data_IF_352054211780
#
_entry.id   IF_352054211780
#
_cell.length_a   1.000
_cell.length_b   1.000
_cell.length_c   1.000
_cell.angle_alpha   90.00
_cell.angle_beta   90.00
_cell.angle_gamma   90.00
#
_symmetry.space_group_name_H-M   'P 1'
#
loop_
_entity.id
_entity.type
_entity.pdbx_description
1 polymer ?
#
# COMPACT_ATOMS: atom_id res chain seq x y z
N UNK A 1 -23.86 -11.22 -4.89
CA UNK A 1 -23.88 -10.04 -5.78
C UNK A 1 -23.25 -9.29 -5.76
N UNK A 2 -22.33 -8.96 -6.82
CA UNK A 2 -20.99 -7.73 -6.94
C UNK A 2 -21.85 -6.58 -6.58
N UNK A 3 -22.24 -6.33 -5.47
CA UNK A 3 -22.59 -4.44 -5.82
C UNK A 3 -21.36 -3.65 -6.63
N UNK A 4 -22.05 -3.31 -7.62
CA UNK A 4 -21.28 -2.14 -8.37
C UNK A 4 -21.18 -0.91 -7.53
N UNK A 5 -19.94 -0.37 -6.84
CA UNK A 5 -19.69 1.01 -5.92
C UNK A 5 -19.72 1.50 -7.75
N UNK A 6 -20.47 2.25 -8.56
CA UNK A 6 -20.34 3.47 -9.44
C UNK A 6 -19.03 4.53 -8.80
N UNK A 7 -18.21 4.63 -9.12
CA UNK A 7 -17.16 5.53 -9.08
C UNK A 7 -18.10 6.99 -8.68
N UNK A 8 -17.65 8.00 -7.96
CA UNK A 8 -18.47 9.03 -7.68
C UNK A 8 -17.23 9.73 -9.08
N UNK A 9 -18.63 10.11 -9.65
CA UNK A 9 -18.24 11.07 -11.11
C UNK A 9 -17.38 12.27 -10.50
N UNK A 10 -16.25 12.31 -10.12
CA UNK A 10 -15.87 13.61 -9.89
C UNK A 10 -15.33 14.48 -11.35
N UNK A 11 -16.30 15.73 -11.21
CA UNK A 11 -16.56 16.14 -12.27
C UNK A 11 -15.25 16.90 -12.21
N UNK A 12 -14.69 16.41 -13.69
CA UNK A 12 -13.58 17.04 -13.96
C UNK A 12 -14.03 18.17 -14.53
N UNK A 13 -14.18 19.73 -13.72
CA UNK A 13 -14.50 21.08 -14.68
C UNK A 13 -12.85 21.23 -15.62
N UNK A 14 -13.25 21.17 -16.83
CA UNK A 14 -11.79 21.32 -17.61
C UNK A 14 -12.56 22.92 -17.81
N UNK A 15 -11.38 23.60 -17.74
CA UNK A 15 -11.00 25.18 -17.30
C UNK A 15 -10.52 25.38 -19.16
N UNK A 16 -10.98 26.10 -19.93
CA UNK A 16 -10.59 26.24 -21.24
C UNK A 16 -9.77 27.55 -21.29
N UNK A 17 -10.41 28.45 -19.77
CA UNK A 17 -8.91 29.50 -20.17
C UNK A 17 -7.85 29.14 -19.59
N UNK A 18 -8.16 28.57 -18.18
CA UNK A 18 -6.62 27.74 -17.91
C UNK A 18 -5.56 27.45 -18.83
N UNK A 19 -6.15 26.46 -19.77
CA UNK A 19 -5.81 25.56 -20.80
C UNK A 19 -5.01 26.63 -21.63
N UNK A 20 -5.78 27.05 -22.07
CA UNK A 20 -5.48 28.80 -22.92
C UNK A 20 -4.51 29.54 -22.39
N UNK A 21 -4.50 29.84 -21.60
CA UNK A 21 -3.63 30.94 -21.11
C UNK A 21 -2.92 30.80 -19.92
N UNK A 22 -2.63 29.68 -19.46
CA UNK A 22 -1.73 29.34 -18.03
C UNK A 22 -2.80 29.15 -16.54
N UNK A 23 -2.64 29.25 -15.75
CA UNK A 23 -2.94 29.36 -14.32
C UNK A 23 -3.35 28.30 -13.90
N UNK A 24 -3.55 27.88 -12.62
CA UNK A 24 -4.38 27.29 -11.59
C UNK A 24 -5.52 27.32 -11.39
N UNK A 25 -6.88 26.82 -11.57
CA UNK A 25 -7.87 27.62 -11.50
C UNK A 25 -8.28 27.43 -9.61
N UNK A 26 -9.01 28.51 -9.26
CA UNK A 26 -8.86 28.80 -7.68
C UNK A 26 -9.36 27.21 -6.75
N UNK A 27 -10.71 27.01 -8.14
CA UNK A 27 -11.00 25.65 -7.15
C UNK A 27 -10.59 23.93 -6.84
N UNK A 28 -9.49 24.33 -8.28
CA UNK A 28 -8.41 23.31 -8.24
C UNK A 28 -7.68 23.42 -6.81
N UNK A 29 -7.04 24.49 -6.73
CA UNK A 29 -6.01 24.74 -5.55
C UNK A 29 -6.54 24.78 -3.98
N UNK A 30 -8.18 25.34 -3.63
CA UNK A 30 -8.54 26.06 -2.41
C UNK A 30 -9.41 24.59 -1.92
N UNK A 31 -10.53 23.36 -2.99
CA UNK A 31 -11.38 23.44 -2.92
C UNK A 31 -10.90 21.55 -3.45
N UNK A 32 -10.04 21.30 -4.19
CA UNK A 32 -9.46 19.57 -4.73
C UNK A 32 -8.68 19.38 -3.38
N UNK A 33 -7.56 20.41 -2.89
CA UNK A 33 -6.14 20.41 -2.52
C UNK A 33 -6.87 20.70 -1.04
N UNK A 34 -8.27 20.70 -0.51
CA UNK A 34 -8.76 21.36 1.03
C UNK A 34 -8.13 20.38 2.30
N UNK A 35 -8.12 18.93 1.78
CA UNK A 35 -7.56 18.33 3.19
C UNK A 35 -6.17 18.37 3.01
N UNK A 36 -5.31 18.82 1.97
CA UNK A 36 -4.07 18.94 2.24
C UNK A 36 -3.59 20.37 2.55
N UNK A 37 -4.59 21.14 2.98
CA UNK A 37 -4.37 22.36 3.48
C UNK A 37 -4.48 22.33 4.99
N UNK A 38 -5.63 21.41 4.96
CA UNK A 38 -5.93 21.40 6.53
C UNK A 38 -4.87 20.83 7.34
N UNK A 39 -4.22 19.43 6.55
CA UNK A 39 -3.29 18.72 7.02
C UNK A 39 -1.90 19.54 7.16
N UNK A 40 -1.87 20.40 6.44
CA UNK A 40 -0.15 20.95 6.23
C UNK A 40 -0.38 22.82 5.45
N UNK A 41 -1.01 23.59 6.36
CA UNK A 41 -1.35 24.68 6.32
C UNK A 41 -0.27 25.79 5.51
N UNK A 42 0.56 25.39 5.79
CA UNK A 42 1.96 26.20 5.37
C UNK A 42 2.39 25.87 3.75
N UNK A 43 2.13 24.70 3.30
CA UNK A 43 2.32 24.15 2.36
C UNK A 43 2.04 25.43 0.77
N UNK A 44 0.26 25.65 1.03
CA UNK A 44 -0.14 26.45 0.16
C UNK A 44 0.37 27.59 -0.28
N UNK A 45 1.11 28.32 0.43
CA UNK A 45 1.20 29.97 0.56
C UNK A 45 3.22 29.45 -0.19
N UNK A 46 3.33 28.36 -0.02
CA UNK A 46 5.07 28.17 -0.44
C UNK A 46 5.11 27.53 -1.47
N UNK A 47 3.85 26.92 -2.37
CA UNK A 47 3.72 26.55 -3.64
C UNK A 47 2.67 27.50 -4.53
N UNK A 48 2.27 28.37 -4.02
CA UNK A 48 0.94 28.91 -4.76
C UNK A 48 0.93 30.61 -4.33
N UNK A 49 0.75 31.16 -5.79
CA UNK A 49 0.86 32.83 -5.55
C UNK A 49 -0.42 32.96 -5.93
N UNK A 50 -1.76 33.65 -5.76
CA UNK A 50 -2.66 34.29 -6.91
C UNK A 50 -1.98 35.26 -7.91
N UNK A 51 -2.70 34.55 -9.35
CA UNK A 51 -2.08 35.65 -10.44
C UNK A 51 -3.35 36.27 -10.51
N UNK A 52 -4.73 36.32 -9.96
CA UNK A 52 -5.85 37.24 -9.64
C UNK A 52 -6.94 36.06 -9.16
N UNK A 53 -8.10 37.02 -9.49
CA UNK A 53 -9.13 36.60 -8.53
C UNK A 53 -9.54 35.34 -8.19
N UNK A 54 -9.20 34.30 -9.95
CA UNK A 54 -10.11 32.97 -10.23
C UNK A 54 -9.13 32.16 -10.34
N UNK A 55 -7.73 32.68 -10.25
CA UNK A 55 -6.48 31.59 -10.59
C UNK A 55 -4.96 32.07 -9.69
N UNK A 56 -4.20 30.90 -9.25
CA UNK A 56 -2.89 30.82 -8.87
C UNK A 56 -2.09 30.56 -9.88
N UNK A 57 -0.51 30.86 -9.80
CA UNK A 57 0.28 30.43 -10.36
C UNK A 57 1.19 29.98 -9.41
N UNK A 58 2.12 28.67 -9.88
CA UNK A 58 3.17 28.15 -8.93
C UNK A 58 4.42 29.63 -8.42
N UNK A 59 4.57 29.39 -7.37
CA UNK A 59 5.17 30.24 -6.52
C UNK A 59 6.59 29.70 -6.69
N UNK A 60 6.85 28.32 -7.39
CA UNK A 60 8.08 27.77 -7.26
C UNK A 60 8.38 27.36 -8.67
N UNK A 61 9.60 26.87 -8.96
CA UNK A 61 10.01 26.14 -10.26
C UNK A 61 8.92 24.53 -10.23
N UNK A 62 8.78 23.94 -11.01
CA UNK A 62 7.87 22.30 -11.28
C UNK A 62 8.64 21.49 -10.48
N UNK A 63 10.56 21.87 -10.85
CA UNK A 63 11.19 20.57 -10.20
C UNK A 63 11.57 20.86 -8.29
N UNK A 64 11.45 21.90 -7.97
CA UNK A 64 11.11 22.44 -6.55
C UNK A 64 10.24 22.00 -5.82
N UNK A 65 9.28 21.32 -6.08
CA UNK A 65 7.42 20.46 -5.66
C UNK A 65 7.76 19.93 -5.01
N UNK A 66 8.35 18.78 -5.24
CA UNK A 66 9.00 17.96 -4.33
C UNK A 66 9.52 18.05 -3.10
N UNK A 67 10.77 18.72 -3.72
CA UNK A 67 11.70 19.18 -2.28
C UNK A 67 11.34 19.84 -1.64
N UNK A 68 10.31 20.90 -1.91
CA UNK A 68 9.78 21.85 -0.83
C UNK A 68 9.01 21.06 0.00
N UNK A 69 7.91 20.36 -0.90
CA UNK A 69 7.02 19.61 0.43
C UNK A 69 7.81 18.66 1.21
N UNK A 70 8.66 17.77 0.51
CA UNK A 70 9.28 16.72 1.49
C UNK A 70 10.15 17.93 2.90
N UNK A 71 10.18 18.78 2.31
CA UNK A 71 11.30 19.55 3.81
C UNK A 71 9.97 20.40 4.60
N UNK A 72 8.78 20.49 4.46
CA UNK A 72 7.66 21.11 4.78
C UNK A 72 7.24 20.41 6.22
N UNK A 73 7.52 21.28 7.74
CA UNK A 73 7.66 20.38 8.67
C UNK A 73 6.16 20.02 9.25
N UNK A 74 5.22 20.09 8.54
CA UNK A 74 3.86 19.73 8.48
C UNK A 74 3.51 18.43 8.02
N UNK A 75 4.19 18.31 6.64
CA UNK A 75 4.38 17.27 5.87
C UNK A 75 5.31 16.54 6.72
N UNK A 76 6.79 16.21 7.04
CA UNK A 76 7.05 15.42 7.93
C UNK A 76 6.34 15.01 9.04
N UNK A 77 5.53 16.00 9.79
CA UNK A 77 5.00 15.56 10.65
C UNK A 77 3.70 14.67 10.87
N UNK A 78 3.46 14.43 9.44
CA UNK A 78 2.10 13.98 9.00
C UNK A 78 2.57 12.20 8.43
N UNK A 79 4.18 12.10 7.51
CA UNK A 79 4.62 11.24 7.42
C UNK A 79 5.13 10.59 8.86
N UNK A 80 6.10 10.60 9.53
CA UNK A 80 6.19 10.13 11.19
C UNK A 80 4.86 10.42 11.63
N UNK A 81 4.03 10.89 11.41
CA UNK A 81 2.60 9.74 12.53
C UNK A 81 1.88 8.37 12.03
N UNK A 82 2.08 8.68 10.24
CA UNK A 82 1.54 7.56 9.76
C UNK A 82 2.41 6.28 9.51
N UNK A 83 3.56 6.50 9.21
CA UNK A 83 4.83 5.76 9.71
C UNK A 83 4.79 4.98 10.89
N UNK A 84 4.51 5.90 11.80
CA UNK A 84 4.21 5.11 13.58
C UNK A 84 3.03 4.21 13.35
N UNK A 85 2.35 4.99 13.11
CA UNK A 85 0.74 3.54 12.41
C UNK A 85 1.20 2.75 12.01
N UNK A 86 1.88 2.78 11.07
CA UNK A 86 2.21 1.39 10.26
C UNK A 86 3.14 0.36 11.31
N UNK A 87 4.27 1.08 11.84
CA UNK A 87 5.00 0.22 12.73
C UNK A 87 4.16 -0.49 13.91
N UNK A 88 3.53 0.81 14.61
CA UNK A 88 2.76 -0.08 15.83
C UNK A 88 1.95 -1.12 15.17
N UNK A 89 1.10 -0.80 13.93
CA UNK A 89 0.49 -2.51 13.55
C UNK A 89 1.44 -3.61 13.53
N UNK A 90 2.15 -3.21 12.75
CA UNK A 90 3.21 -4.41 12.09
C UNK A 90 3.83 -5.43 13.93
N UNK A 91 4.36 -3.99 14.29
CA UNK A 91 4.47 -4.76 15.81
C UNK A 91 3.62 -6.04 16.76
N UNK A 92 2.28 -4.77 16.86
CA UNK A 92 1.40 -5.66 17.17
C UNK A 92 0.56 -7.24 15.87
N UNK A 93 0.94 -7.34 15.44
CA UNK A 93 0.41 -8.55 14.69
C UNK A 93 1.73 -9.52 14.02
N UNK A 94 2.71 -9.10 14.29
CA UNK A 94 3.84 -9.66 13.87
C UNK A 94 3.71 -11.06 14.60
N UNK A 95 3.32 -11.13 15.81
CA UNK A 95 3.61 -12.45 16.65
C UNK A 95 2.35 -13.89 16.40
N UNK A 96 1.15 -12.84 15.94
CA UNK A 96 0.15 -14.00 14.80
C UNK A 96 0.34 -14.75 13.65
N UNK A 97 1.61 -14.40 12.94
CA UNK A 97 2.00 -14.91 12.48
C UNK A 97 2.49 -16.14 12.76
N UNK A 98 3.64 -16.05 14.07
CA UNK A 98 4.34 -16.70 14.75
C UNK A 98 3.43 -17.91 14.91
N UNK A 99 2.30 -17.49 14.95
CA UNK A 99 1.15 -18.70 15.92
C UNK A 99 0.90 -19.88 14.58
N UNK A 100 1.00 -19.65 13.12
CA UNK A 100 0.49 -20.37 12.36
C UNK A 100 1.30 -21.48 12.49
N UNK A 101 0.69 -22.53 12.51
CA UNK A 101 1.09 -24.19 12.39
C UNK A 101 -0.02 -24.95 11.57
N UNK A 102 0.31 -26.28 11.30
CA UNK A 102 -0.49 -27.26 10.79
C UNK A 102 -2.29 -27.23 10.99
N UNK A 103 -2.32 -27.10 10.20
CA UNK A 103 -4.42 -26.46 10.38
C UNK A 103 -4.85 -25.19 10.41
N UNK A 104 -3.70 -24.31 10.85
CA UNK A 104 -4.40 -22.68 10.41
C UNK A 104 -5.12 -22.64 9.12
N UNK A 105 -5.77 -21.11 9.14
CA UNK A 105 -6.11 -20.82 7.60
C UNK A 105 -5.84 -19.30 7.63
N UNK A 106 -4.42 -19.41 6.75
CA UNK A 106 -3.90 -17.69 6.11
C UNK A 106 -4.82 -17.06 5.89
N UNK A 107 -5.87 -17.65 4.90
CA UNK A 107 -6.85 -16.54 4.72
C UNK A 107 -7.77 -15.54 5.72
N UNK A 108 -7.95 -16.06 6.60
CA UNK A 108 -8.46 -15.88 7.66
C UNK A 108 -7.68 -14.92 8.55
N UNK A 109 -6.63 -15.25 8.62
CA UNK A 109 -5.49 -14.34 8.85
C UNK A 109 -5.12 -12.75 7.83
N UNK A 110 -5.14 -12.95 6.76
CA UNK A 110 -5.02 -12.05 6.10
C UNK A 110 -6.07 -10.79 6.00
N UNK A 111 -7.12 -11.48 6.23
CA UNK A 111 -9.09 -11.01 6.18
C UNK A 111 -8.74 -10.11 7.39
N UNK A 112 -8.29 -10.64 8.80
CA UNK A 112 -8.03 -9.99 9.86
C UNK A 112 -6.95 -9.34 9.82
N UNK A 113 -5.85 -9.27 8.97
CA UNK A 113 -4.82 -8.03 9.12
C UNK A 113 -5.38 -6.82 8.40
N UNK A 114 -6.51 -7.03 6.89
CA UNK A 114 -6.62 -6.12 6.13
C UNK A 114 -7.82 -4.96 7.40
N UNK A 115 -8.59 -5.80 8.00
CA UNK A 115 -9.59 -4.97 8.58
C UNK A 115 -9.55 -4.19 10.16
N UNK A 116 -7.81 -4.81 10.43
CA UNK A 116 -7.40 -4.31 11.70
C UNK A 116 -6.38 -2.82 11.11
N UNK A 117 -5.52 -3.38 9.93
CA UNK A 117 -5.20 -2.07 9.71
C UNK A 117 -5.49 -1.16 8.96
N UNK A 118 -7.19 -1.21 8.21
CA UNK A 118 -8.06 -0.15 7.58
C UNK A 118 -8.54 0.72 9.21
N UNK A 119 -8.78 0.11 10.48
CA UNK A 119 -9.31 0.12 11.48
C UNK A 119 -7.79 1.58 12.21
N UNK A 120 -7.09 0.87 12.18
CA UNK A 120 -5.90 1.45 12.76
C UNK A 120 -5.26 2.83 11.90
N UNK A 121 -5.13 2.82 10.72
CA UNK A 121 -5.73 3.91 9.82
C UNK A 121 -6.35 4.71 9.93
N UNK A 122 -7.75 4.66 9.77
CA UNK A 122 -9.18 5.60 10.43
C UNK A 122 -8.57 6.29 11.60
N UNK A 123 -7.77 5.76 12.27
CA UNK A 123 -7.92 6.72 13.58
C UNK A 123 -6.77 7.75 13.85
N UNK A 124 -5.65 7.44 12.65
CA UNK A 124 -5.08 8.31 12.56
C UNK A 124 -4.77 9.93 11.51
N UNK A 125 -5.54 9.86 11.00
CA UNK A 125 -6.60 11.59 10.47
C UNK A 125 -5.31 11.69 9.78
N UNK A 126 -4.85 10.46 8.24
CA UNK A 126 -3.42 10.75 7.98
C UNK A 126 -4.05 10.97 6.52
N UNK A 127 -3.34 11.99 5.37
CA UNK A 127 -3.52 12.06 4.61
C UNK A 127 -3.47 11.03 2.99
N UNK A 128 -3.35 10.09 3.62
CA UNK A 128 -3.28 8.71 3.31
C UNK A 128 -4.52 8.02 2.74
N UNK A 129 -5.40 7.74 1.79
CA UNK A 129 -6.36 6.64 1.99
C UNK A 129 -6.12 5.52 2.25
N UNK A 130 -6.65 5.00 3.82
CA UNK A 130 -6.23 3.78 3.94
C UNK A 130 -6.74 2.90 3.44
N UNK A 131 -7.63 2.52 2.05
CA UNK A 131 -7.72 1.73 1.29
C UNK A 131 -6.48 1.51 0.31
N UNK A 132 -5.70 2.59 0.06
CA UNK A 132 -4.07 2.51 -0.58
C UNK A 132 -3.37 1.65 0.53
N UNK A 133 -3.23 1.99 1.62
CA UNK A 133 -2.51 1.05 2.72
C UNK A 133 -3.00 -0.93 2.92
N UNK A 134 -4.20 -0.87 2.82
CA UNK A 134 -4.98 -1.92 2.61
C UNK A 134 -4.37 -2.69 1.11
N UNK A 135 -4.60 -2.12 0.04
CA UNK A 135 -4.09 -2.57 -0.85
C UNK A 135 -2.47 -3.11 -1.00
N UNK A 136 -1.52 -2.26 -0.68
CA UNK A 136 -0.50 -2.57 -0.71
C UNK A 136 0.00 -3.92 0.48
N UNK A 137 -0.70 -4.02 1.38
CA UNK A 137 -0.59 -4.99 2.29
C UNK A 137 -1.59 -6.10 1.58
N UNK A 138 -2.51 -6.39 0.71
CA UNK A 138 -2.83 -7.31 -0.25
C UNK A 138 -1.57 -7.73 -1.14
N UNK A 139 -1.01 -6.54 -1.54
CA UNK A 139 0.22 -6.75 -3.00
C UNK A 139 1.15 -7.83 -2.12
N UNK A 140 1.81 -7.08 -1.17
CA UNK A 140 2.71 -8.08 -0.42
C UNK A 140 2.29 -8.98 0.57
N UNK A 141 0.98 -9.67 0.63
CA UNK A 141 1.18 -10.67 1.17
C UNK A 141 0.63 -11.90 -0.34
N UNK A 142 0.50 -11.54 -1.25
CA UNK A 142 0.32 -12.06 -2.55
C UNK A 142 1.57 -12.69 -3.23
N UNK A 143 3.04 -11.30 -3.05
CA UNK A 143 3.80 -11.79 -3.63
C UNK A 143 4.82 -11.82 -2.75
N UNK A 144 4.67 -11.78 -1.12
CA UNK A 144 6.30 -12.50 -0.67
C UNK A 144 5.38 -13.07 0.40
N UNK A 145 4.51 -13.65 1.05
CA UNK A 145 4.13 -14.31 2.31
C UNK A 145 2.74 -15.25 1.78
N UNK A 146 2.07 -15.22 1.07
CA UNK A 146 1.11 -16.19 0.75
C UNK A 146 1.23 -17.58 0.69
N UNK A 147 2.24 -17.54 0.06
CA UNK A 147 2.84 -19.12 -0.48
C UNK A 147 3.71 -19.91 1.00
N UNK A 148 4.35 -19.05 1.39
CA UNK A 148 5.06 -19.60 2.81
C UNK A 148 3.62 -19.81 3.90
N UNK A 149 2.79 -18.62 3.47
CA UNK A 149 2.07 -18.91 4.88
C UNK A 149 1.01 -20.89 4.78
N UNK A 150 1.04 -20.65 3.56
CA UNK A 150 0.28 -22.12 3.46
C UNK A 150 1.17 -23.17 3.45
N UNK A 151 2.26 -23.20 3.12
CA UNK A 151 3.28 -24.28 3.17
C UNK A 151 3.56 -24.53 4.97
N UNK A 152 3.05 -23.28 5.82
CA UNK A 152 3.44 -23.29 7.10
C UNK A 152 2.19 -24.15 7.74
N UNK A 153 1.09 -23.51 7.14
CA UNK A 153 -0.31 -24.43 7.89
C UNK A 153 -0.83 -25.75 7.05
N UNK A 154 0.28 -26.11 5.97
CA UNK A 154 0.23 -27.24 5.70
C UNK A 154 1.01 -28.31 6.39
N UNK A 155 2.86 -27.84 6.67
CA UNK A 155 3.92 -28.80 6.99
C UNK A 155 4.51 -28.29 8.00
N UNK A 156 4.17 -26.87 8.62
CA UNK A 156 4.51 -26.32 9.50
C UNK A 156 5.80 -25.74 9.61
N UNK A 157 6.38 -25.24 10.54
CA UNK A 157 7.60 -24.14 10.17
C UNK A 157 9.21 -25.15 10.05
N UNK A 158 8.99 -26.32 10.31
CA UNK A 158 10.40 -27.37 10.33
C UNK A 158 9.78 -27.88 9.29
N UNK A 159 10.57 -27.81 8.37
CA UNK A 159 10.62 -28.82 6.52
C UNK A 159 11.43 -29.94 6.69
N UNK A 160 11.68 -30.79 6.64
CA UNK A 160 12.45 -32.30 6.38
C UNK A 160 12.75 -32.52 5.22
N UNK A 161 13.51 -31.86 4.66
CA UNK A 161 14.25 -32.11 3.30
C UNK A 161 14.33 -33.76 3.27
N UNK A 162 13.52 -33.75 2.12
CA UNK A 162 13.42 -35.59 1.76
C UNK A 162 14.25 -35.59 0.00
N UNK A 163 15.19 -36.54 -0.27
CA UNK A 163 15.86 -36.25 -1.50
C UNK A 163 15.00 -36.53 -2.82
N UNK A 164 15.11 -36.16 -4.14
CA UNK A 164 13.82 -36.50 -4.53
C UNK A 164 14.70 -37.64 -5.27
N UNK A 165 13.77 -38.61 -5.11
CA UNK A 165 14.65 -40.34 -5.67
C UNK A 165 13.83 -40.52 -6.74
N UNK A 166 14.61 -40.69 -7.96
CA UNK A 166 14.13 -41.18 -9.46
C UNK A 166 14.28 -42.80 -9.44
N UNK A 167 13.60 -42.85 -10.16
CA UNK A 167 13.25 -44.68 -10.80
C UNK A 167 14.18 -44.73 -11.51
N UNK A 168 15.70 -45.83 -11.44
CA UNK A 168 16.00 -46.56 -12.32
C UNK A 168 15.60 -48.21 -12.55
N UNK A 169 15.06 -47.81 -13.90
CA UNK A 169 14.85 -49.19 -14.47
C UNK A 169 16.32 -50.09 -14.95
N UNK A 170 16.45 -51.08 -13.86
CA UNK A 170 17.34 -52.22 -14.76
C UNK A 170 16.86 -53.15 -15.58
N UNK A 171 16.87 -52.84 -17.10
CA UNK A 171 16.15 -53.51 -18.09
C UNK A 171 17.03 -55.01 -18.00
N UNK A 172 18.02 -55.55 -17.73
CA UNK A 172 18.68 -56.77 -17.83
C UNK A 172 18.56 -57.49 -16.29
N UNK A 173 18.32 -56.83 -15.09
CA UNK A 173 18.12 -57.50 -14.50
C UNK A 173 16.51 -57.99 -13.72
N UNK A 174 15.61 -57.09 -14.94
CA UNK A 174 13.84 -56.73 -14.28
C UNK A 174 13.63 -56.19 -12.89
N UNK A 175 14.56 -55.27 -12.71
CA UNK A 175 14.43 -54.92 -11.26
C UNK A 175 14.45 -52.98 -11.35
N UNK A 176 13.87 -52.52 -10.19
CA UNK A 176 13.23 -51.31 -10.38
C UNK A 176 14.43 -50.86 -8.69
N UNK A 177 14.91 -49.88 -9.06
CA UNK A 177 15.63 -49.14 -7.74
C UNK A 177 15.30 -47.72 -7.54
N UNK A 178 15.24 -46.93 -6.36
CA UNK A 178 15.00 -45.46 -6.24
C UNK A 178 16.65 -44.62 -5.62
N UNK A 179 16.71 -44.26 -6.81
CA UNK A 179 18.01 -43.32 -5.90
C UNK A 179 17.85 -41.92 -6.05
N UNK A 180 18.50 -41.17 -5.00
CA UNK A 180 18.44 -39.49 -4.99
C UNK A 180 19.07 -39.36 -6.45
N UNK A 181 18.38 -38.18 -6.77
CA UNK A 181 18.60 -37.38 -8.03
C UNK A 181 20.47 -36.80 -7.35
N UNK A 182 20.97 -36.79 -8.32
CA UNK A 182 22.03 -35.71 -8.64
C UNK A 182 22.09 -34.87 -9.00
#
# INVERSE_FOLDING_TARGET
>A
IPRYIEPEDKKIVQNIYAHLHGGLPKYDVEDVLNQLWEACPTLKDKLFQPLNADYYRLAIDETEITPVIEADESFIRQHERYMAGIKTFAETHRDEMLTLNPGSEPKQLIELWGAKLLEALKETDSLVDPYNAYQLLMEYWAEAMQDDCYIISRDGWHVELHPVLVQKVNKKAKTVTFEPKK
#
